data_IF_618119493473
#
_entry.id   IF_618119493473
#
_cell.length_a   1.000
_cell.length_b   1.000
_cell.length_c   1.000
_cell.angle_alpha   90.00
_cell.angle_beta   90.00
_cell.angle_gamma   90.00
#
_symmetry.space_group_name_H-M   'P 1'
#
loop_
_entity.id
_entity.type
_entity.pdbx_description
1 polymer ?
#
# COMPACT_ATOMS: atom_id res chain seq x y z
N UNK A 1 27.50 -14.37 -29.78
CA UNK A 1 27.01 -13.28 -28.58
C UNK A 1 28.22 -13.24 -27.20
N UNK A 2 28.20 -11.85 -27.30
CA UNK A 2 29.75 -11.22 -26.93
C UNK A 2 29.54 -11.22 -25.47
N UNK A 3 30.75 -11.53 -24.70
CA UNK A 3 30.52 -11.85 -23.38
C UNK A 3 30.57 -10.07 -22.51
N UNK A 4 30.70 -9.06 -23.20
CA UNK A 4 30.88 -7.66 -22.74
C UNK A 4 29.48 -7.03 -22.23
N UNK A 5 28.21 -7.51 -23.07
CA UNK A 5 27.26 -7.33 -23.05
C UNK A 5 26.25 -7.87 -21.87
N UNK A 6 26.74 -9.50 -21.51
CA UNK A 6 26.59 -10.08 -20.14
C UNK A 6 26.73 -9.74 -18.95
N UNK A 7 28.05 -8.44 -18.90
CA UNK A 7 28.37 -7.91 -17.79
C UNK A 7 28.25 -6.55 -17.82
N UNK A 8 27.31 -6.25 -18.55
CA UNK A 8 26.32 -4.73 -18.64
C UNK A 8 24.75 -5.28 -18.09
N UNK A 9 24.15 -6.26 -18.90
CA UNK A 9 22.78 -6.49 -18.59
C UNK A 9 23.18 -6.65 -16.77
N UNK A 10 23.67 -7.63 -16.53
CA UNK A 10 24.10 -8.04 -15.41
C UNK A 10 23.95 -6.50 -13.84
N UNK A 11 24.67 -5.67 -14.42
CA UNK A 11 25.28 -4.00 -13.50
C UNK A 11 23.89 -3.45 -13.36
N UNK A 12 23.13 -3.37 -15.01
CA UNK A 12 21.85 -2.85 -15.14
C UNK A 12 20.35 -3.44 -14.43
N UNK A 13 20.79 -4.76 -14.37
CA UNK A 13 19.44 -5.65 -13.74
C UNK A 13 19.47 -5.33 -11.79
N UNK A 14 21.08 -5.39 -11.47
CA UNK A 14 20.93 -5.43 -10.14
C UNK A 14 20.58 -3.87 -9.65
N UNK A 15 20.76 -2.72 -10.65
CA UNK A 15 20.19 -1.37 -10.49
C UNK A 15 18.70 -2.18 -10.16
N UNK A 16 18.14 -1.66 -11.33
CA UNK A 16 16.73 -2.05 -11.95
C UNK A 16 15.82 -2.73 -10.67
N UNK A 17 16.57 -4.08 -9.83
CA UNK A 17 16.08 -4.80 -9.09
C UNK A 17 15.83 -3.86 -7.84
N UNK A 18 17.30 -3.10 -7.17
CA UNK A 18 16.93 -2.23 -6.07
C UNK A 18 15.75 -1.08 -6.26
N UNK A 19 15.88 -0.81 -7.72
CA UNK A 19 14.88 0.42 -7.60
C UNK A 19 13.24 -0.48 -7.64
N UNK A 20 12.79 -1.28 -8.24
CA UNK A 20 11.79 -1.90 -8.21
C UNK A 20 11.28 -2.35 -6.61
N UNK A 21 12.24 -3.08 -5.96
CA UNK A 21 12.24 -3.74 -4.80
C UNK A 21 11.51 -2.28 -3.57
N UNK A 22 12.54 -1.12 -3.83
CA UNK A 22 12.18 0.18 -2.91
C UNK A 22 10.57 0.47 -3.69
N UNK A 23 10.07 0.27 -4.84
CA UNK A 23 9.05 1.10 -5.14
C UNK A 23 7.88 0.12 -4.41
N UNK A 24 8.16 -1.26 -4.38
CA UNK A 24 7.02 -2.36 -3.29
C UNK A 24 7.37 -1.46 -2.01
N UNK A 25 8.24 -1.42 -1.63
CA UNK A 25 8.10 -1.29 -0.33
C UNK A 25 7.50 0.10 0.08
N UNK A 26 7.17 0.94 -0.79
CA UNK A 26 7.12 2.64 -0.84
C UNK A 26 5.87 2.76 -0.79
N UNK A 27 5.26 1.50 -1.75
CA UNK A 27 3.84 1.28 -2.07
C UNK A 27 2.74 0.77 -1.01
N UNK A 28 3.17 -0.02 -0.37
CA UNK A 28 2.63 -0.41 1.05
C UNK A 28 2.89 0.35 1.95
N UNK A 29 3.92 1.02 2.04
CA UNK A 29 3.93 1.63 3.98
C UNK A 29 3.33 2.95 3.78
N UNK A 30 3.29 3.77 2.32
CA UNK A 30 2.35 4.83 2.20
C UNK A 30 1.18 4.51 2.11
N UNK A 31 0.75 3.66 1.83
CA UNK A 31 -0.85 3.16 1.83
C UNK A 31 -1.54 2.84 3.18
N UNK A 32 -0.61 2.29 3.83
CA UNK A 32 -0.45 1.37 4.72
C UNK A 32 -0.87 2.29 6.20
N UNK A 33 0.18 3.66 5.97
CA UNK A 33 0.17 4.74 7.06
C UNK A 33 -1.03 5.64 6.55
N UNK A 34 -1.11 5.79 5.32
CA UNK A 34 -2.64 6.71 5.01
C UNK A 34 -3.69 6.10 5.44
N UNK A 35 -4.10 4.66 5.45
CA UNK A 35 -5.15 4.15 6.06
C UNK A 35 -5.16 4.18 7.56
N UNK A 36 -4.29 3.91 7.98
CA UNK A 36 -4.00 4.33 9.24
C UNK A 36 -4.18 5.19 9.95
N UNK A 37 -3.76 6.13 9.40
CA UNK A 37 -4.40 8.58 9.95
C UNK A 37 -5.25 8.34 9.20
N UNK A 38 -6.25 7.31 8.36
CA UNK A 38 -7.65 8.18 8.02
C UNK A 38 -8.84 7.31 9.11
N UNK A 39 -7.97 6.12 9.68
CA UNK A 39 -8.84 4.98 10.51
C UNK A 39 -8.80 6.31 11.94
N UNK A 40 -7.61 6.49 12.37
CA UNK A 40 -7.25 7.24 13.52
C UNK A 40 -8.13 8.49 13.48
N UNK A 41 -7.77 9.69 12.22
CA UNK A 41 -8.98 10.94 12.65
C UNK A 41 -10.12 10.39 12.70
N UNK A 42 -11.00 9.51 12.36
CA UNK A 42 -12.41 9.26 12.05
C UNK A 42 -12.78 8.49 13.29
N UNK A 43 -12.36 7.70 13.99
CA UNK A 43 -12.33 6.71 15.17
C UNK A 43 -12.98 7.86 16.15
N UNK A 44 -12.75 9.25 16.88
CA UNK A 44 -13.27 9.63 17.69
C UNK A 44 -14.58 10.14 17.48
N UNK A 45 -15.10 10.42 16.25
CA UNK A 45 -16.34 10.85 15.60
C UNK A 45 -17.00 9.41 15.65
N UNK A 46 -16.53 8.14 15.11
CA UNK A 46 -17.32 7.15 15.15
C UNK A 46 -17.63 7.16 16.83
N UNK A 47 -16.96 6.96 17.58
CA UNK A 47 -17.48 6.46 18.94
C UNK A 47 -18.31 7.72 19.53
N UNK A 48 -17.76 8.43 19.53
CA UNK A 48 -18.78 9.91 19.94
C UNK A 48 -20.64 9.57 19.71
N UNK A 49 -20.45 9.64 18.06
CA UNK A 49 -21.51 9.27 17.26
C UNK A 49 -22.34 7.81 17.97
N UNK A 50 -21.47 7.02 18.71
CA UNK A 50 -22.13 5.40 18.57
C UNK A 50 -22.85 5.66 20.45
N UNK A 51 -22.05 6.68 20.97
CA UNK A 51 -23.03 6.73 22.59
C UNK A 51 -24.50 7.63 22.57
N UNK A 52 -24.41 8.71 21.34
CA UNK A 52 -25.91 9.46 20.86
C UNK A 52 -26.36 9.13 20.52
N UNK A 53 -25.93 8.18 19.47
CA UNK A 53 -27.59 7.57 18.10
C UNK A 53 -26.97 6.13 17.97
N UNK A 54 -27.26 5.04 18.39
CA UNK A 54 -26.59 3.57 18.49
C UNK A 54 -27.18 2.74 16.90
N UNK A 55 -28.12 3.08 16.57
CA UNK A 55 -28.82 3.39 15.19
C UNK A 55 -28.20 3.39 14.01
N UNK A 56 -27.32 4.46 14.68
CA UNK A 56 -26.01 4.93 13.07
C UNK A 56 -24.94 4.28 13.38
N UNK A 57 -24.24 3.36 13.95
CA UNK A 57 -22.92 3.06 14.19
C UNK A 57 -22.37 2.62 13.24
N UNK A 58 -23.71 1.52 12.47
CA UNK A 58 -22.85 0.67 10.94
C UNK A 58 -22.42 1.51 9.95
N UNK A 59 -23.13 2.61 9.70
CA UNK A 59 -23.01 3.49 8.88
C UNK A 59 -21.53 4.27 8.92
N UNK A 60 -21.33 4.83 10.23
CA UNK A 60 -20.44 5.24 10.16
C UNK A 60 -19.05 4.71 11.10
N UNK A 61 -19.54 3.46 10.53
CA UNK A 61 -18.17 2.39 10.29
C UNK A 61 -17.80 2.03 9.26
N UNK A 62 -18.84 2.52 8.11
CA UNK A 62 -18.44 2.89 6.32
C UNK A 62 -16.73 3.92 6.23
N UNK A 63 -17.01 5.07 7.42
CA UNK A 63 -15.91 5.76 6.69
C UNK A 63 -14.27 4.94 7.12
N UNK A 64 -14.48 3.74 8.34
CA UNK A 64 -12.95 3.15 8.28
C UNK A 64 -12.69 2.31 7.29
N UNK A 65 -13.99 1.75 6.53
CA UNK A 65 -13.42 0.86 5.70
C UNK A 65 -13.10 1.35 4.36
N UNK A 66 -14.09 2.83 4.28
CA UNK A 66 -13.31 3.61 3.05
C UNK A 66 -11.90 3.98 3.07
N UNK A 67 -11.07 4.12 4.24
CA UNK A 67 -10.05 4.18 4.52
C UNK A 67 -9.09 2.98 4.51
N UNK A 68 -9.58 2.13 5.05
CA UNK A 68 -9.08 0.28 4.61
C UNK A 68 -8.98 0.23 3.21
N UNK A 69 -9.49 0.72 1.93
CA UNK A 69 -9.67 -0.23 0.77
C UNK A 69 -8.19 0.41 0.07
N UNK A 70 -8.00 1.78 0.93
CA UNK A 70 -6.56 2.53 -0.04
C UNK A 70 -5.46 1.01 0.44
N UNK A 71 -5.51 0.59 1.73
CA UNK A 71 -4.22 -0.38 1.83
C UNK A 71 -4.76 -1.52 1.37
N UNK A 72 -5.50 -1.80 0.71
CA UNK A 72 -5.54 -3.10 -0.09
C UNK A 72 -5.20 -2.45 -1.76
N UNK A 73 -5.48 -1.16 -2.53
CA UNK A 73 -4.85 -0.75 -3.17
C UNK A 73 -3.35 -0.80 -3.37
N UNK A 74 -2.83 -0.34 -2.48
CA UNK A 74 -1.52 -0.56 -2.03
C UNK A 74 -0.93 -1.90 -2.21
N UNK A 75 -1.26 -2.41 -1.66
CA UNK A 75 -1.05 -4.16 -1.45
C UNK A 75 -1.06 -4.99 -3.14
N UNK A 76 -2.40 -4.95 -3.26
CA UNK A 76 -2.67 -5.27 -5.06
C UNK A 76 -1.22 -4.81 -6.28
N UNK A 77 -1.49 -3.69 -5.57
CA UNK A 77 0.35 -2.94 -6.78
C UNK A 77 0.93 -3.62 -6.35
N UNK A 78 1.62 -3.75 -4.94
CA UNK A 78 2.93 -4.52 -4.97
C UNK A 78 3.02 -5.62 -5.22
N UNK A 79 2.38 -6.28 -4.98
CA UNK A 79 2.50 -7.91 -5.75
C UNK A 79 2.20 -7.66 -7.20
N UNK A 80 1.60 -6.93 -8.00
CA UNK A 80 1.60 -6.68 -9.52
C UNK A 80 3.32 -6.72 -9.75
N UNK A 81 3.55 -5.83 -8.79
CA UNK A 81 5.06 -5.19 -9.20
C UNK A 81 6.34 -6.35 -9.25
N UNK A 82 5.55 -6.81 -7.99
CA UNK A 82 7.04 -8.51 -7.51
C UNK A 82 7.06 -9.22 -8.56
N UNK A 83 5.65 -9.10 -9.30
CA UNK A 83 5.84 -10.48 -10.19
C UNK A 83 6.22 -10.22 -11.43
N UNK A 84 6.34 -8.95 -11.42
CA UNK A 84 7.02 -8.37 -13.15
C UNK A 84 8.85 -8.19 -12.64
N UNK A 85 9.14 -7.93 -11.56
CA UNK A 85 10.81 -8.11 -10.88
C UNK A 85 10.74 -9.80 -11.69
N UNK A 86 11.84 -9.95 -12.35
CA UNK A 86 12.35 -11.07 -12.99
C UNK A 86 13.64 -10.98 -12.28
N UNK A 87 13.96 -12.05 -11.13
CA UNK A 87 14.92 -11.83 -11.00
C UNK A 87 16.54 -12.50 -12.53
#
# INVERSE_FOLDING_TARGET
MDPTLIAEMDRCVRLQSFFGAIGCACSIVFTTFGAAYGTAKSSGAIFQSGILRPDMVMQNTLCAIMAQILSIYGLVASVIMSNNIKE
#
